data_IF_850942737934
#
_entry.id   IF_850942737934
#
_cell.length_a   1.000
_cell.length_b   1.000
_cell.length_c   1.000
_cell.angle_alpha   90.00
_cell.angle_beta   90.00
_cell.angle_gamma   90.00
#
_symmetry.space_group_name_H-M   'P 1'
#
loop_
_entity.id
_entity.type
_entity.pdbx_description
1 polymer ?
#
# COMPACT_ATOMS: atom_id res chain seq x y z
N UNK A 1 -1.96 -33.53 16.88
CA UNK A 1 -2.19 -33.59 15.18
C UNK A 1 -2.59 -31.90 15.21
N UNK A 2 -1.91 -30.73 15.03
CA UNK A 2 -2.63 -29.49 15.19
C UNK A 2 -3.32 -29.47 13.30
N UNK A 3 -4.61 -29.18 12.94
CA UNK A 3 -4.56 -29.48 11.91
C UNK A 3 -4.32 -27.51 11.31
N UNK A 4 -3.77 -27.81 9.80
CA UNK A 4 -3.15 -26.78 9.31
C UNK A 4 -4.29 -26.10 8.85
N UNK A 5 -4.66 -24.80 9.00
CA UNK A 5 -5.65 -23.90 9.09
C UNK A 5 -5.97 -23.51 7.52
N UNK A 6 -7.26 -23.29 6.78
CA UNK A 6 -7.36 -23.30 5.24
C UNK A 6 -7.05 -21.80 4.80
N UNK A 7 -7.50 -20.85 5.64
CA UNK A 7 -7.96 -19.36 5.73
C UNK A 7 -6.94 -18.63 7.06
N UNK A 8 -6.67 -17.73 6.03
CA UNK A 8 -5.27 -16.63 6.56
C UNK A 8 -6.77 -15.44 7.69
N UNK A 9 -6.01 -15.32 9.20
CA UNK A 9 -6.95 -15.14 10.36
C UNK A 9 -7.38 -14.28 9.99
N UNK A 10 -8.63 -13.76 10.86
CA UNK A 10 -9.85 -12.63 10.08
C UNK A 10 -9.15 -11.43 10.09
N UNK A 11 -8.07 -11.28 11.14
CA UNK A 11 -7.22 -9.42 11.42
C UNK A 11 -6.63 -9.44 10.24
N UNK A 12 -5.73 -10.62 9.44
CA UNK A 12 -5.05 -10.31 8.24
C UNK A 12 -6.03 -9.76 7.24
N UNK A 13 -7.04 -10.59 6.89
CA UNK A 13 -8.24 -10.28 6.20
C UNK A 13 -8.30 -9.28 6.02
N UNK A 14 -9.19 -8.52 6.99
CA UNK A 14 -9.93 -7.64 7.59
C UNK A 14 -8.67 -6.69 7.55
N UNK A 15 -7.56 -6.41 7.63
CA UNK A 15 -6.02 -5.67 7.47
C UNK A 15 -5.98 -5.01 5.85
N UNK A 16 -5.72 -6.68 5.57
CA UNK A 16 -5.87 -6.46 3.64
C UNK A 16 -6.37 -5.75 2.69
N UNK A 17 -7.92 -6.31 3.00
CA UNK A 17 -8.90 -4.96 2.31
C UNK A 17 -9.05 -3.94 2.47
N UNK A 18 -9.14 -3.51 4.09
CA UNK A 18 -8.42 -2.06 4.59
C UNK A 18 -7.71 -1.47 3.87
N UNK A 19 -6.46 -2.10 3.83
CA UNK A 19 -5.47 -1.28 2.98
C UNK A 19 -5.11 -1.53 1.77
N UNK A 20 -5.52 -2.11 1.40
CA UNK A 20 -6.23 -2.19 -0.45
C UNK A 20 -6.73 -1.42 -0.58
N UNK A 21 -8.23 -0.52 -0.19
CA UNK A 21 -9.18 0.48 -0.13
C UNK A 21 -8.04 1.71 0.16
N UNK A 22 -7.25 1.62 1.22
CA UNK A 22 -6.53 2.69 1.41
C UNK A 22 -5.58 3.39 0.39
N UNK A 23 -4.53 2.48 0.13
CA UNK A 23 -3.38 2.17 -0.84
C UNK A 23 -4.25 3.17 -2.04
N UNK A 24 -5.12 2.20 -2.62
CA UNK A 24 -5.99 2.82 -4.26
C UNK A 24 -6.32 4.17 -3.57
N UNK A 25 -6.85 4.66 -2.60
CA UNK A 25 -7.24 5.72 -2.40
C UNK A 25 -6.30 6.88 -2.67
N UNK A 26 -5.15 6.35 -1.75
CA UNK A 26 -3.65 7.51 -1.63
C UNK A 26 -3.00 7.76 -3.00
N UNK A 27 -2.95 6.36 -3.63
CA UNK A 27 -2.51 6.32 -4.78
C UNK A 27 -3.36 7.38 -5.99
N UNK A 28 -4.63 7.44 -6.20
CA UNK A 28 -5.37 7.56 -7.03
C UNK A 28 -5.03 9.18 -6.45
N UNK A 29 -5.41 9.57 -5.10
CA UNK A 29 -5.15 10.85 -4.96
C UNK A 29 -3.94 12.20 -5.33
N UNK A 30 -2.36 11.05 -4.81
CA UNK A 30 -1.03 11.17 -5.29
C UNK A 30 -0.88 11.68 -6.50
N UNK A 31 -1.78 11.05 -8.04
CA UNK A 31 -1.36 10.99 -9.14
C UNK A 31 -2.17 11.18 -10.06
N UNK A 32 -3.78 11.46 -9.36
CA UNK A 32 -5.05 11.95 -10.77
C UNK A 32 -4.92 13.89 -9.79
N UNK A 33 -4.70 13.78 -8.39
CA UNK A 33 -5.26 14.95 -7.66
C UNK A 33 -4.29 15.93 -7.68
N UNK A 34 -3.39 15.66 -6.62
CA UNK A 34 -1.85 16.71 -5.98
C UNK A 34 -0.95 16.86 -6.99
N UNK A 35 -1.09 15.61 -8.17
CA UNK A 35 0.01 16.14 -9.33
C UNK A 35 -0.30 16.75 -10.22
N UNK A 36 -1.77 16.56 -10.78
CA UNK A 36 -2.45 17.78 -11.31
C UNK A 36 -2.53 19.54 -10.93
N UNK A 37 -2.28 19.40 -9.44
CA UNK A 37 -3.11 20.56 -8.89
C UNK A 37 -1.44 21.30 -8.46
N UNK A 38 -1.43 22.84 -9.04
CA UNK A 38 -0.66 23.75 -8.50
C UNK A 38 -0.52 23.64 -7.28
N UNK A 39 0.67 24.36 -6.75
CA UNK A 39 1.09 24.25 -5.70
C UNK A 39 0.09 25.61 -5.02
N UNK A 40 -0.13 26.68 -6.18
CA UNK A 40 -0.43 27.78 -5.71
C UNK A 40 -2.10 28.07 -5.52
N UNK A 41 -2.74 26.73 -5.23
CA UNK A 41 -3.93 26.62 -5.31
C UNK A 41 -4.61 26.58 -4.54
N UNK A 42 -5.78 27.51 -3.38
CA UNK A 42 -5.85 27.18 -1.93
C UNK A 42 -6.55 25.62 -1.79
N UNK A 43 -6.85 25.06 -2.18
CA UNK A 43 -7.05 23.68 -1.76
C UNK A 43 -5.91 22.65 -1.98
N UNK A 44 -5.12 23.07 -2.23
CA UNK A 44 -3.68 22.04 -1.86
C UNK A 44 -3.47 21.92 -1.13
N UNK A 45 -3.90 22.82 0.12
CA UNK A 45 -2.82 22.20 1.52
C UNK A 45 -4.10 21.31 2.02
N UNK A 46 -5.42 21.45 1.74
CA UNK A 46 -6.25 20.30 2.36
C UNK A 46 -6.09 19.36 1.81
N UNK A 47 -5.80 19.00 0.23
CA UNK A 47 -5.68 17.98 -0.35
C UNK A 47 -4.56 17.12 0.04
N UNK A 48 -3.21 18.01 0.53
CA UNK A 48 -2.24 17.36 0.95
C UNK A 48 -2.57 16.70 2.45
N UNK A 49 -3.25 17.28 2.85
CA UNK A 49 -3.29 17.08 4.70
C UNK A 49 -4.00 15.47 4.59
N UNK A 50 -4.84 15.56 3.53
CA UNK A 50 -5.88 14.07 3.49
C UNK A 50 -4.98 13.47 3.31
N UNK A 51 -4.25 13.46 2.23
CA UNK A 51 -3.19 12.53 1.84
C UNK A 51 -1.89 11.65 2.70
N UNK A 52 -1.33 12.92 3.29
CA UNK A 52 -0.85 12.57 4.45
C UNK A 52 -1.12 11.52 5.40
N UNK A 53 -2.36 12.04 6.05
CA UNK A 53 -3.18 11.54 7.02
C UNK A 53 -3.47 9.79 6.26
N UNK A 54 -3.88 9.58 5.09
CA UNK A 54 -4.23 8.00 4.69
C UNK A 54 -3.07 7.84 4.96
N UNK A 55 -1.81 8.69 4.14
CA UNK A 55 -0.59 7.85 4.23
C UNK A 55 0.12 7.27 5.51
N UNK A 56 0.08 8.11 6.29
CA UNK A 56 0.29 7.45 7.79
C UNK A 56 -0.24 6.74 8.38
N UNK A 57 -1.38 6.76 8.26
CA UNK A 57 -3.06 5.32 8.45
C UNK A 57 -2.09 4.35 8.00
N UNK A 58 -1.83 4.04 6.55
CA UNK A 58 -1.19 2.83 5.70
C UNK A 58 0.03 2.44 6.60
N UNK A 59 0.84 3.44 6.92
CA UNK A 59 2.05 2.78 7.35
C UNK A 59 1.92 2.13 9.17
N UNK A 60 1.15 2.71 9.74
CA UNK A 60 0.35 2.74 10.91
C UNK A 60 -0.60 1.00 10.77
N UNK A 61 -1.45 0.72 10.03
CA UNK A 61 -1.83 -0.44 9.61
C UNK A 61 -0.97 -1.30 8.85
N UNK A 62 -0.03 -1.41 8.21
CA UNK A 62 1.50 -1.95 7.47
C UNK A 62 2.53 -2.43 8.44
N UNK A 63 2.65 -1.93 9.88
CA UNK A 63 3.57 -2.71 10.99
C UNK A 63 2.27 -3.35 11.05
N UNK A 64 1.01 -2.81 11.93
CA UNK A 64 0.15 -3.95 12.33
C UNK A 64 -0.02 -5.05 11.84
N UNK A 65 -0.06 -4.81 10.35
CA UNK A 65 -0.22 -6.19 9.57
C UNK A 65 0.69 -7.32 9.37
N UNK A 66 2.06 -6.65 9.24
CA UNK A 66 3.13 -7.24 9.27
C UNK A 66 3.55 -8.13 10.74
N UNK A 67 3.21 -7.66 12.19
CA UNK A 67 3.55 -8.00 13.32
C UNK A 67 2.40 -9.25 13.39
N UNK A 68 0.94 -8.83 12.97
CA UNK A 68 0.01 -10.10 13.05
C UNK A 68 0.52 -11.13 12.00
N UNK A 69 1.16 -10.99 10.84
CA UNK A 69 1.72 -11.89 10.13
C UNK A 69 2.48 -12.79 10.60
N UNK A 70 3.85 -12.16 11.34
CA UNK A 70 4.45 -12.73 12.01
C UNK A 70 4.31 -13.55 13.16
N UNK A 71 3.13 -12.96 14.02
CA UNK A 71 2.78 -14.03 15.05
C UNK A 71 1.25 -15.06 15.08
N UNK A 72 0.53 -15.04 13.32
CA UNK A 72 -0.54 -16.05 12.77
C UNK A 72 0.02 -17.43 12.25
N UNK A 73 -0.34 -18.27 12.49
CA UNK A 73 -0.44 -19.20 11.57
C UNK A 73 -0.79 -19.21 10.21
N UNK A 74 -0.15 -19.46 9.08
CA UNK A 74 -0.91 -19.11 7.39
C UNK A 74 -1.16 -20.36 6.93
N UNK A 75 -1.89 -20.25 6.15
CA UNK A 75 -2.12 -21.81 5.47
C UNK A 75 -1.67 -22.00 4.61
N UNK A 76 -1.14 -23.29 4.53
CA UNK A 76 -0.11 -23.72 3.81
C UNK A 76 -0.18 -23.57 2.49
N UNK A 77 1.02 -22.80 0.94
CA UNK A 77 1.40 -22.77 0.09
C UNK A 77 -0.18 -23.61 -0.64
N UNK A 78 -0.19 -22.76 -1.87
CA UNK A 78 -1.21 -23.38 -2.41
C UNK A 78 -0.79 -24.18 -3.29
N UNK A 79 -0.79 -25.36 -3.05
CA UNK A 79 -0.69 -26.93 -3.74
C UNK A 79 -1.54 -26.76 -5.43
N UNK A 80 -0.72 -25.70 -6.06
CA UNK A 80 -1.50 -25.90 -7.39
C UNK A 80 -0.27 -27.02 -8.20
N UNK A 81 -0.84 -27.79 -8.60
CA UNK A 81 0.33 -29.30 -8.95
C UNK A 81 0.68 -29.03 -10.51
N UNK A 82 0.69 -27.75 -10.69
CA UNK A 82 2.05 -27.59 -11.62
C UNK A 82 2.51 -26.24 -11.44
N UNK A 83 3.98 -26.15 -12.15
CA UNK A 83 4.49 -24.96 -12.51
C UNK A 83 4.91 -23.92 -11.14
N UNK A 84 6.04 -23.06 -11.23
CA UNK A 84 7.03 -22.31 -10.42
C UNK A 84 5.90 -20.89 -9.77
N UNK A 85 4.97 -20.72 -9.74
CA UNK A 85 3.85 -20.03 -9.14
C UNK A 85 3.78 -19.29 -7.85
N UNK A 86 4.64 -20.25 -7.19
CA UNK A 86 4.90 -20.37 -5.35
C UNK A 86 6.07 -19.44 -5.01
N UNK A 87 7.64 -18.96 -5.91
CA UNK A 87 8.50 -17.77 -5.57
C UNK A 87 7.56 -16.53 -6.14
N UNK A 88 7.01 -16.97 -7.31
CA UNK A 88 6.34 -15.82 -7.88
C UNK A 88 5.66 -14.70 -6.59
N UNK A 89 4.63 -15.56 -6.30
CA UNK A 89 3.58 -14.93 -5.05
C UNK A 89 4.16 -14.61 -4.10
N UNK A 90 5.81 -15.28 -3.24
CA UNK A 90 6.26 -14.68 -2.31
C UNK A 90 6.76 -13.51 -2.31
N UNK A 91 7.68 -13.37 -3.74
CA UNK A 91 8.16 -12.23 -4.38
C UNK A 91 7.48 -10.81 -4.64
N UNK A 92 6.49 -11.32 -5.01
CA UNK A 92 5.31 -10.10 -5.52
C UNK A 92 5.16 -9.70 -3.93
N UNK A 93 4.85 -10.34 -2.40
CA UNK A 93 4.35 -9.73 -1.71
C UNK A 93 5.41 -9.42 -0.77
N UNK A 94 6.99 -9.56 -0.93
CA UNK A 94 7.67 -8.91 -0.01
C UNK A 94 7.90 -7.70 -0.78
N UNK A 95 7.87 -7.64 -2.53
CA UNK A 95 7.56 -6.13 -3.30
C UNK A 95 6.79 -5.12 -2.45
N UNK A 96 5.62 -5.97 -2.15
CA UNK A 96 4.55 -5.01 -1.90
C UNK A 96 4.57 -4.17 -0.64
N UNK A 97 5.33 -5.56 0.48
CA UNK A 97 6.32 -4.79 1.96
C UNK A 97 6.86 -3.72 1.49
N UNK A 98 7.68 -3.96 1.05
CA UNK A 98 9.27 -3.24 0.63
C UNK A 98 8.59 -1.63 0.32
N UNK A 99 8.04 -1.78 -0.97
CA UNK A 99 7.37 -0.53 -1.55
C UNK A 99 6.51 0.17 -0.74
N UNK A 100 5.38 -0.31 -0.28
CA UNK A 100 4.93 0.58 0.89
C UNK A 100 5.63 0.96 1.46
N UNK A 101 6.39 0.46 2.70
CA UNK A 101 7.05 0.94 3.66
C UNK A 101 8.29 1.86 2.99
N UNK A 102 9.01 1.95 1.78
CA UNK A 102 9.65 2.57 1.30
C UNK A 102 8.25 3.92 0.98
N UNK A 103 7.37 3.73 0.78
CA UNK A 103 6.73 5.14 -0.28
C UNK A 103 6.35 6.03 1.19
N UNK A 104 6.18 5.49 2.21
CA UNK A 104 5.91 6.29 3.59
C UNK A 104 7.35 6.97 4.26
N UNK A 105 8.00 6.27 4.24
CA UNK A 105 9.36 6.51 3.93
C UNK A 105 9.91 7.54 3.66
N UNK A 106 9.86 7.49 2.11
CA UNK A 106 10.19 8.82 1.18
C UNK A 106 8.81 10.14 1.38
N UNK A 107 7.47 9.55 1.82
CA UNK A 107 6.76 10.45 1.87
C UNK A 107 6.85 11.47 3.29
N UNK A 108 7.33 10.54 4.33
CA UNK A 108 7.69 11.21 5.40
C UNK A 108 9.05 12.65 5.20
N UNK A 109 10.24 11.91 4.57
CA UNK A 109 11.48 12.42 4.03
C UNK A 109 11.14 13.96 3.38
N UNK A 110 10.16 13.38 2.02
CA UNK A 110 10.00 14.99 1.58
C UNK A 110 9.35 16.06 2.51
N UNK A 111 8.27 15.31 3.54
CA UNK A 111 7.48 16.42 4.48
C UNK A 111 8.48 16.93 5.19
N UNK A 112 9.46 16.33 5.71
CA UNK A 112 10.69 16.82 6.50
C UNK A 112 11.18 18.34 5.80
N UNK A 113 11.47 17.74 4.67
CA UNK A 113 12.80 18.70 4.03
C UNK A 113 11.77 20.02 3.44
N UNK A 114 10.33 20.04 3.16
CA UNK A 114 9.45 20.57 2.85
C UNK A 114 8.75 21.42 3.43
N UNK A 115 8.97 21.29 5.23
CA UNK A 115 7.95 21.73 6.01
C UNK A 115 6.46 21.40 6.41
N UNK A 116 6.30 20.67 5.64
CA UNK A 116 5.34 20.27 5.14
C UNK A 116 3.99 20.12 6.88
N UNK A 117 4.93 19.33 7.54
CA UNK A 117 3.83 19.71 8.74
C UNK A 117 3.73 20.76 9.17
N UNK A 118 4.25 21.77 9.55
CA UNK A 118 4.08 22.90 9.79
C UNK A 118 3.16 23.27 8.99
N UNK A 119 3.42 23.81 7.64
CA UNK A 119 2.73 24.25 6.72
C UNK A 119 0.67 23.72 6.25
N UNK A 120 1.27 22.37 6.83
CA UNK A 120 -0.12 21.49 6.85
C UNK A 120 -0.81 21.13 7.78
N UNK A 121 -0.28 21.60 9.14
CA UNK A 121 -1.17 20.61 10.49
C UNK A 121 -0.84 22.09 10.98
N UNK A 122 -0.10 23.18 11.17
CA UNK A 122 0.47 24.59 11.73
C UNK A 122 -1.03 25.81 11.52
N UNK A 123 -1.92 25.47 10.75
CA UNK A 123 -2.92 26.56 10.99
C UNK A 123 -2.55 27.95 9.61
N UNK A 124 -1.96 27.28 8.56
CA UNK A 124 -1.98 27.89 7.20
C UNK A 124 -0.47 28.99 7.09
N UNK A 125 0.24 29.33 8.63
CA UNK A 125 1.19 30.58 8.71
C UNK A 125 2.35 30.46 7.82
N UNK A 126 2.58 29.44 6.90
CA UNK A 126 3.98 28.65 5.73
C UNK A 126 2.66 29.12 4.75
N UNK A 127 3.73 28.86 3.19
CA UNK A 127 3.47 29.04 1.94
C UNK A 127 3.74 27.41 1.75
N UNK A 128 3.38 26.69 0.68
CA UNK A 128 3.93 25.31 -0.11
C UNK A 128 4.66 26.15 -1.12
N UNK A 129 6.57 25.59 -1.15
CA UNK A 129 7.31 25.54 -2.28
C UNK A 129 6.75 26.06 -3.29
N UNK A 130 7.30 26.63 -4.62
CA UNK A 130 6.56 26.48 -5.92
C UNK A 130 6.65 25.09 -6.52
N UNK A 131 7.21 24.83 -5.84
CA UNK A 131 7.44 23.20 -6.69
C UNK A 131 7.98 22.07 -5.65
N UNK A 132 7.87 20.75 -5.93
CA UNK A 132 8.64 19.80 -4.25
C UNK A 132 9.32 19.11 -6.00
N UNK A 133 10.05 19.48 -6.90
CA UNK A 133 11.02 18.74 -7.74
C UNK A 133 12.37 19.02 -7.13
N UNK A 134 13.00 20.62 -6.32
CA UNK A 134 13.94 20.28 -5.78
C UNK A 134 14.31 19.26 -4.71
N UNK A 135 12.90 18.27 -4.51
CA UNK A 135 13.29 17.02 -2.95
C UNK A 135 13.33 16.29 -3.99
N UNK A 136 15.03 15.42 -3.71
CA UNK A 136 15.29 14.12 -4.15
C UNK A 136 14.27 13.25 -3.22
N UNK A 137 13.53 13.32 -2.12
CA UNK A 137 12.92 11.79 -1.81
C UNK A 137 11.70 12.20 -2.26
N UNK A 138 10.91 13.21 -3.00
CA UNK A 138 9.55 13.64 -3.68
C UNK A 138 9.77 12.59 -5.22
N UNK A 139 11.59 12.91 -6.12
CA UNK A 139 11.38 12.53 -6.93
C UNK A 139 11.31 10.57 -6.91
N UNK A 140 11.88 10.49 -5.73
CA UNK A 140 11.72 8.76 -5.35
C UNK A 140 10.75 8.61 -5.00
N UNK A 141 9.54 8.86 -4.22
CA UNK A 141 8.43 8.81 -3.93
C UNK A 141 7.62 8.61 -5.12
N UNK A 142 7.49 9.47 -6.27
CA UNK A 142 7.31 9.30 -7.57
C UNK A 142 7.36 7.95 -8.57
N UNK A 143 8.85 7.88 -8.26
CA UNK A 143 9.07 6.45 -9.00
C UNK A 143 8.57 5.09 -7.92
N UNK A 144 8.93 5.08 -6.93
CA UNK A 144 7.66 4.15 -5.64
C UNK A 144 6.25 3.82 -5.93
N UNK A 145 5.67 5.18 -6.61
CA UNK A 145 4.56 5.04 -7.04
C UNK A 145 3.91 4.46 -8.16
N UNK A 146 4.86 4.39 -9.40
CA UNK A 146 4.61 3.85 -10.27
C UNK A 146 5.07 3.06 -9.88
N UNK A 147 6.12 2.08 -9.60
CA UNK A 147 6.37 0.52 -9.20
C UNK A 147 5.51 0.22 -8.37
N UNK A 148 4.81 0.38 -7.40
CA UNK A 148 3.75 -0.17 -6.29
C UNK A 148 2.62 -0.13 -7.04
N UNK A 149 2.18 0.87 -8.10
CA UNK A 149 0.87 0.47 -8.98
C UNK A 149 1.05 -0.64 -9.92
N UNK A 150 2.41 -1.09 -10.49
CA UNK A 150 2.66 -1.98 -11.54
C UNK A 150 2.31 -3.59 -10.62
N UNK A 151 3.30 -3.35 -9.33
CA UNK A 151 2.93 -4.68 -9.00
C UNK A 151 1.78 -4.66 -7.91
N UNK A 152 0.58 -3.86 -8.14
CA UNK A 152 -0.47 -4.22 -7.11
C UNK A 152 -1.34 -4.69 -8.87
N UNK A 153 -1.15 -4.56 -9.73
CA UNK A 153 -2.00 -4.41 -11.37
C UNK A 153 -1.56 -6.19 -11.20
N UNK A 154 0.09 -6.18 -11.11
CA UNK A 154 0.43 -7.49 -11.42
C UNK A 154 -0.07 -8.88 -10.30
N UNK A 155 -0.31 -8.23 -8.96
CA UNK A 155 -0.74 -8.76 -8.06
C UNK A 155 -2.08 -8.83 -8.51
N UNK A 156 -3.01 -8.28 -8.43
CA UNK A 156 -4.52 -8.72 -9.20
C UNK A 156 -4.96 -9.06 -10.64
N UNK A 157 -4.33 -8.85 -10.96
CA UNK A 157 -3.87 -9.99 -12.41
C UNK A 157 -3.75 -11.13 -12.06
N UNK A 158 -2.67 -11.60 -10.89
CA UNK A 158 -2.50 -13.16 -10.67
C UNK A 158 -3.75 -13.55 -9.82
N UNK A 159 -4.54 -12.88 -9.12
CA UNK A 159 -5.45 -13.45 -8.52
C UNK A 159 -6.81 -13.11 -9.34
N UNK A 160 -7.16 -13.02 -10.16
CA UNK A 160 -7.97 -12.96 -11.68
C UNK A 160 -7.52 -14.50 -12.14
N UNK A 161 -6.27 -14.57 -12.48
CA UNK A 161 -5.92 -15.56 -13.13
C UNK A 161 -5.86 -17.14 -12.57
N UNK A 162 -5.57 -17.01 -11.17
CA UNK A 162 -5.62 -18.35 -10.38
C UNK A 162 -7.38 -18.35 -9.90
N UNK A 163 -8.46 -17.45 -9.85
CA UNK A 163 -9.53 -17.74 -9.91
C UNK A 163 -10.60 -17.71 -11.49
N UNK A 164 -10.29 -17.65 -12.27
CA UNK A 164 -10.84 -17.80 -13.33
C UNK A 164 -9.72 -18.65 -14.34
N UNK A 165 -9.25 -18.92 -14.47
CA UNK A 165 -8.34 -20.09 -15.48
C UNK A 165 -8.21 -21.21 -14.84
N UNK A 166 -7.20 -20.96 -13.75
CA UNK A 166 -7.12 -22.01 -12.42
C UNK A 166 -8.06 -22.65 -11.36
N UNK A 167 -9.01 -21.60 -11.37
CA UNK A 167 -10.21 -22.17 -10.56
C UNK A 167 -9.71 -23.37 -9.70
N UNK A 168 -8.62 -22.12 -8.39
CA UNK A 168 -8.09 -23.33 -7.47
C UNK A 168 -8.65 -22.64 -6.22
N UNK A 169 -9.87 -21.36 -6.50
CA UNK A 169 -10.01 -20.64 -5.48
C UNK A 169 -8.86 -19.88 -4.46
N UNK A 170 -7.97 -19.38 -4.79
CA UNK A 170 -7.04 -18.56 -4.02
C UNK A 170 -7.32 -17.62 -3.37
N UNK A 171 -8.35 -16.72 -3.85
CA UNK A 171 -8.79 -16.05 -3.27
C UNK A 171 -10.10 -16.35 -1.90
N UNK A 172 -10.84 -16.87 -1.82
CA UNK A 172 -10.98 -17.73 -0.55
C UNK A 172 -10.32 -17.84 0.62
N UNK A 173 -9.36 -17.75 0.76
CA UNK A 173 -8.12 -17.80 1.21
C UNK A 173 -8.09 -16.42 2.12
N UNK A 174 -7.90 -15.64 1.20
CA UNK A 174 -8.10 -13.94 1.90
C UNK A 174 -9.97 -13.45 2.29
N UNK A 175 -10.59 -14.46 2.37
CA UNK A 175 -11.92 -13.98 2.85
C UNK A 175 -12.50 -14.70 3.88
N UNK A 176 -12.96 -14.03 4.59
CA UNK A 176 -13.85 -14.53 5.81
C UNK A 176 -14.42 -15.73 5.71
N UNK A 177 -14.66 -16.24 6.60
CA UNK A 177 -15.00 -18.07 6.64
C UNK A 177 -14.27 -18.50 7.44
N UNK A 178 -15.07 -20.04 7.76
CA UNK A 178 -14.64 -20.99 8.91
C UNK A 178 -13.33 -21.21 8.37
N UNK A 179 -12.40 -21.80 9.27
CA UNK A 179 -10.56 -21.42 9.09
C UNK A 179 -10.21 -23.16 9.73
#
# INVERSE_FOLDING_TARGET
>A
MTTQPTRYAPVLVGLHWLLAALIMLALTMGTFVLKEMPNTSPDKVGSLRGHMIVGMVIAALMLVRLVTRLRTRRPPHAATGSTPSQPVGQGAHAGLYLLVFAMAASGLATAVQAGLPEIVFGGGAGSLPRDFSAYTPRLVHGWIAKALMALVGLHVAGVLFHQFRLKDRLLSRMWFGKR
#
